data_IF_742980006308
#
_entry.id   IF_742980006308
#
_cell.length_a   1.000
_cell.length_b   1.000
_cell.length_c   1.000
_cell.angle_alpha   90.00
_cell.angle_beta   90.00
_cell.angle_gamma   90.00
#
_symmetry.space_group_name_H-M   'P 1'
#
loop_
_entity.id
_entity.type
_entity.pdbx_description
1 polymer ?
#
# COMPACT_ATOMS: atom_id res chain seq x y z
N UNK A 1 -19.74 -11.53 -20.23
CA UNK A 1 -19.32 -10.80 -19.87
C UNK A 1 -19.50 -9.37 -20.33
N UNK A 2 -20.37 -8.73 -19.23
CA UNK A 2 -20.96 -6.90 -19.24
C UNK A 2 -19.48 -6.01 -18.86
N UNK A 3 -19.67 -5.12 -19.33
CA UNK A 3 -18.14 -4.30 -19.59
C UNK A 3 -17.68 -3.56 -18.03
N UNK A 4 -18.98 -3.66 -17.19
CA UNK A 4 -18.93 -3.28 -15.31
C UNK A 4 -18.59 -4.47 -14.65
N UNK A 5 -18.57 -6.24 -15.12
CA UNK A 5 -17.99 -7.06 -14.62
C UNK A 5 -17.08 -7.34 -15.35
N UNK A 6 -16.19 -6.79 -16.11
CA UNK A 6 -14.99 -6.69 -16.69
C UNK A 6 -14.42 -5.49 -15.23
N UNK A 7 -14.55 -4.59 -15.50
CA UNK A 7 -13.90 -3.52 -15.00
C UNK A 7 -14.05 -3.80 -13.59
N UNK A 8 -14.86 -4.77 -12.88
CA UNK A 8 -14.82 -4.51 -11.32
C UNK A 8 -13.56 -6.13 -10.88
N UNK A 9 -13.53 -7.20 -12.16
CA UNK A 9 -12.62 -7.99 -12.06
C UNK A 9 -11.35 -7.44 -11.57
N UNK A 10 -11.10 -6.17 -12.78
CA UNK A 10 -9.56 -5.47 -13.33
C UNK A 10 -9.74 -5.02 -11.55
N UNK A 11 -10.14 -4.04 -10.87
CA UNK A 11 -9.96 -3.68 -9.69
C UNK A 11 -9.70 -4.36 -8.62
N UNK A 12 -10.27 -5.25 -8.72
CA UNK A 12 -10.50 -6.14 -7.60
C UNK A 12 -8.76 -6.77 -7.74
N UNK A 13 -8.61 -7.26 -8.72
CA UNK A 13 -7.39 -8.38 -9.43
C UNK A 13 -5.77 -6.97 -9.09
N UNK A 14 -6.19 -6.08 -9.21
CA UNK A 14 -5.04 -4.99 -9.08
C UNK A 14 -5.02 -4.68 -7.23
N UNK A 15 -6.08 -4.66 -6.04
CA UNK A 15 -6.18 -4.74 -4.82
C UNK A 15 -5.79 -6.21 -4.60
N UNK A 16 -6.02 -7.34 -4.70
CA UNK A 16 -5.36 -8.42 -4.79
C UNK A 16 -3.57 -8.68 -4.57
N UNK A 17 -3.14 -7.86 -5.97
CA UNK A 17 -2.02 -8.19 -6.30
C UNK A 17 -1.19 -7.07 -5.18
N UNK A 18 -1.79 -5.98 -4.84
CA UNK A 18 -1.03 -5.01 -4.18
C UNK A 18 -0.87 -5.32 -2.41
N UNK A 19 -2.42 -6.36 -2.25
CA UNK A 19 -1.97 -7.09 -1.00
C UNK A 19 -1.08 -7.73 -0.54
N UNK A 20 -0.58 -8.64 -2.19
CA UNK A 20 0.39 -9.67 -1.98
C UNK A 20 1.92 -8.79 -2.05
N UNK A 21 2.35 -7.46 -1.66
CA UNK A 21 3.51 -6.92 -2.16
C UNK A 21 3.47 -6.36 -3.42
N UNK A 22 3.14 -6.86 -4.25
CA UNK A 22 3.48 -6.40 -5.72
C UNK A 22 3.53 -4.92 -6.04
N UNK A 23 4.16 -4.12 -6.37
CA UNK A 23 4.42 -2.68 -6.57
C UNK A 23 3.05 -2.20 -7.58
N UNK A 24 2.70 -1.19 -7.68
CA UNK A 24 1.46 -1.22 -8.81
C UNK A 24 1.94 -0.72 -10.26
N UNK A 25 2.95 -0.48 -10.27
CA UNK A 25 4.12 -0.27 -11.63
C UNK A 25 3.95 -1.27 -12.45
N UNK A 26 4.42 -2.62 -11.66
CA UNK A 26 4.74 -3.87 -11.90
C UNK A 26 3.07 -4.99 -12.80
N UNK A 27 2.13 -4.72 -11.37
CA UNK A 27 0.52 -4.86 -12.07
C UNK A 27 0.48 -4.11 -13.47
N UNK A 28 0.59 -2.60 -13.42
CA UNK A 28 0.14 -2.31 -14.94
C UNK A 28 0.61 -2.71 -16.04
N UNK A 29 2.25 -3.43 -15.51
CA UNK A 29 3.01 -3.64 -16.71
C UNK A 29 2.67 -4.91 -17.35
N UNK A 30 1.56 -5.42 -16.28
CA UNK A 30 1.43 -7.25 -16.92
C UNK A 30 -0.01 -7.16 -18.03
N UNK A 31 0.00 -8.16 -18.91
CA UNK A 31 -1.04 -7.67 -19.90
C UNK A 31 -2.15 -8.01 -19.33
N UNK A 32 -3.56 -7.22 -20.17
CA UNK A 32 -4.50 -7.29 -19.93
C UNK A 32 -5.00 -6.15 -18.69
N UNK A 33 -3.67 -6.04 -18.12
CA UNK A 33 -3.73 -4.44 -17.31
C UNK A 33 -3.91 -3.21 -17.71
N UNK A 34 -4.69 -2.27 -17.00
CA UNK A 34 -4.93 -1.07 -17.50
C UNK A 34 -3.45 -0.46 -16.82
N UNK A 35 -3.14 0.95 -17.33
CA UNK A 35 -1.64 1.58 -17.46
C UNK A 35 -2.35 2.43 -16.14
N UNK A 36 -1.47 2.66 -15.26
CA UNK A 36 -0.55 3.95 -14.37
C UNK A 36 -1.85 5.16 -14.22
N UNK A 37 -2.18 5.97 -15.39
CA UNK A 37 -3.02 6.73 -15.41
C UNK A 37 -4.77 6.23 -15.77
N UNK A 38 -5.06 5.23 -16.15
CA UNK A 38 -5.68 4.76 -15.36
C UNK A 38 -6.49 4.46 -14.19
N UNK A 39 -5.25 4.05 -13.49
CA UNK A 39 -6.18 3.39 -12.07
C UNK A 39 -5.69 4.72 -11.71
N UNK A 40 -4.71 5.70 -11.47
CA UNK A 40 -4.69 6.95 -10.91
C UNK A 40 -6.46 7.74 -11.29
N UNK A 41 -6.53 7.53 -12.64
CA UNK A 41 -7.98 8.56 -12.62
C UNK A 41 -9.14 7.59 -11.98
N UNK A 42 -9.26 6.61 -11.61
CA UNK A 42 -10.29 6.23 -10.53
C UNK A 42 -9.77 6.18 -9.37
N UNK A 43 -8.86 6.92 -8.76
CA UNK A 43 -8.83 6.83 -7.94
C UNK A 43 -8.87 8.43 -7.41
N UNK A 44 -9.00 9.39 -7.90
CA UNK A 44 -8.45 10.79 -7.93
C UNK A 44 -10.31 11.32 -7.65
N UNK A 45 -10.94 12.26 -6.20
CA UNK A 45 -11.99 12.34 -6.45
C UNK A 45 -12.41 13.49 -7.80
N UNK A 46 -13.27 13.44 -7.86
CA UNK A 46 -13.75 14.78 -8.87
C UNK A 46 -13.15 14.41 -10.71
N UNK A 47 -12.78 13.15 -10.71
CA UNK A 47 -12.37 12.66 -12.02
C UNK A 47 -13.55 12.18 -12.13
N UNK A 48 -13.72 12.12 -13.59
CA UNK A 48 -15.20 11.40 -14.33
C UNK A 48 -15.32 10.25 -14.37
N UNK A 49 -14.00 9.70 -14.19
CA UNK A 49 -13.81 8.07 -13.95
C UNK A 49 -13.85 7.57 -12.66
N UNK A 50 -13.84 8.70 -11.42
CA UNK A 50 -13.59 8.39 -10.14
C UNK A 50 -14.92 6.99 -9.30
N UNK A 51 -14.52 6.52 -8.85
CA UNK A 51 -14.66 5.11 -7.85
C UNK A 51 -14.72 5.40 -6.25
N UNK A 52 -15.24 5.40 -5.39
CA UNK A 52 -15.17 5.78 -4.00
C UNK A 52 -14.67 4.30 -3.28
N UNK A 53 -15.75 3.28 -4.06
CA UNK A 53 -15.67 1.50 -3.62
C UNK A 53 -14.63 1.28 -4.01
N UNK A 54 -13.82 1.54 -5.29
CA UNK A 54 -12.46 1.15 -5.43
C UNK A 54 -11.30 2.03 -4.47
N UNK A 55 -11.68 3.21 -4.35
CA UNK A 55 -10.75 4.31 -3.35
C UNK A 55 -10.58 3.25 -2.12
N UNK A 56 -11.45 3.28 -1.68
CA UNK A 56 -11.29 2.87 -0.19
C UNK A 56 -11.03 0.62 0.08
N UNK A 57 -11.17 -0.14 -1.40
CA UNK A 57 -10.62 -1.08 -1.04
C UNK A 57 -8.90 -0.80 -1.49
N UNK A 58 -8.47 -0.43 -2.53
CA UNK A 58 -7.71 0.20 -2.67
C UNK A 58 -6.25 0.73 -1.29
N UNK A 59 -7.11 1.33 -0.81
CA UNK A 59 -6.81 1.56 0.50
C UNK A 59 -6.14 0.93 1.49
N UNK A 60 -7.58 -0.13 1.70
CA UNK A 60 -7.21 -1.56 2.68
C UNK A 60 -5.95 -2.36 1.58
N UNK A 61 -6.08 -2.43 0.56
CA UNK A 61 -4.70 -3.08 -0.42
C UNK A 61 -3.33 -2.46 0.08
N UNK A 62 -3.31 -1.61 0.50
CA UNK A 62 -2.28 -0.51 0.20
C UNK A 62 -1.37 -1.07 1.73
N UNK A 63 -2.66 -0.62 2.68
CA UNK A 63 -2.38 -1.43 4.21
C UNK A 63 -1.76 -2.86 3.80
N UNK A 64 -2.43 -3.75 3.42
CA UNK A 64 -1.63 -5.24 3.29
C UNK A 64 -0.23 -5.48 2.70
N UNK A 65 -0.27 -4.35 1.31
CA UNK A 65 0.83 -4.48 1.14
C UNK A 65 2.15 -4.33 1.87
N UNK A 66 1.98 -3.20 2.87
CA UNK A 66 3.02 -2.93 3.95
C UNK A 66 2.97 -4.22 4.99
N UNK A 67 2.07 -4.90 4.99
CA UNK A 67 2.32 -6.01 6.08
C UNK A 67 3.02 -7.47 5.00
N UNK A 68 2.80 -7.48 3.64
CA UNK A 68 3.31 -8.22 2.86
C UNK A 68 4.91 -7.76 3.25
N UNK A 69 5.48 -6.50 2.50
CA UNK A 69 6.69 -6.05 2.21
C UNK A 69 7.62 -6.33 3.65
N UNK A 70 6.93 -5.81 4.92
CA UNK A 70 7.22 -6.50 6.14
C UNK A 70 7.86 -7.95 6.10
N UNK A 71 6.67 -8.71 6.17
CA UNK A 71 7.07 -10.25 5.60
C UNK A 71 8.37 -10.85 4.50
N UNK A 72 8.57 -9.95 3.24
CA UNK A 72 9.35 -10.35 2.80
C UNK A 72 11.04 -9.96 2.81
N UNK A 73 10.82 -8.45 3.61
CA UNK A 73 11.94 -8.38 4.48
C UNK A 73 12.52 -9.16 5.69
N UNK A 74 11.73 -9.97 6.26
CA UNK A 74 12.14 -11.18 7.42
C UNK A 74 12.65 -12.33 6.08
N UNK A 75 11.95 -12.84 4.97
CA UNK A 75 12.83 -13.93 4.03
C UNK A 75 14.15 -13.44 3.73
N UNK A 76 14.10 -12.24 3.43
CA UNK A 76 15.03 -11.98 2.85
C UNK A 76 16.31 -11.61 3.58
N UNK A 77 16.05 -11.26 5.04
CA UNK A 77 17.26 -11.45 5.86
C UNK A 77 17.42 -12.45 6.86
N UNK A 78 17.06 -13.45 6.54
CA UNK A 78 17.01 -14.84 6.69
C UNK A 78 17.64 -15.74 5.24
N UNK A 79 18.00 -15.59 4.09
CA UNK A 79 17.98 -16.04 3.11
C UNK A 79 19.76 -15.95 2.71
N UNK A 80 20.15 -17.11 3.51
CA UNK A 80 21.59 -17.59 3.46
C UNK A 80 22.42 -17.90 1.90
N UNK A 81 21.20 -17.41 0.51
CA UNK A 81 21.84 -17.72 -0.38
C UNK A 81 22.48 -16.20 -0.84
N UNK A 82 22.25 -15.14 -0.68
CA UNK A 82 22.47 -14.26 -0.43
C UNK A 82 23.59 -13.45 -0.13
N UNK A 83 24.24 -12.75 -0.72
CA UNK A 83 25.62 -11.83 0.08
C UNK A 83 24.59 -10.59 0.85
N UNK A 84 25.41 -10.17 1.98
CA UNK A 84 25.07 -9.48 3.04
C UNK A 84 24.79 -8.16 2.54
N UNK A 85 25.50 -7.72 1.71
CA UNK A 85 25.33 -6.46 0.99
C UNK A 85 24.12 -6.04 -0.01
N UNK A 86 24.13 -7.13 -0.19
CA UNK A 86 22.24 -7.49 -1.38
C UNK A 86 21.29 -7.56 -0.41
N UNK A 87 21.46 -8.26 0.82
CA UNK A 87 19.94 -8.34 1.70
C UNK A 87 20.05 -6.89 2.37
N UNK A 88 21.04 -5.96 2.48
CA UNK A 88 20.64 -4.82 3.06
C UNK A 88 20.23 -3.75 2.25
N UNK A 89 20.85 -3.87 1.02
CA UNK A 89 19.81 -2.66 -0.29
C UNK A 89 18.36 -3.06 -0.17
N UNK A 90 18.19 -4.82 -0.10
CA UNK A 90 16.90 -4.88 -0.71
C UNK A 90 15.95 -4.96 0.90
N UNK A 91 15.97 -5.14 2.02
CA UNK A 91 15.84 -4.94 3.39
C UNK A 91 15.52 -3.02 3.63
N UNK A 92 16.83 -2.62 2.90
CA UNK A 92 16.09 -0.86 3.25
C UNK A 92 15.38 -0.65 2.40
N UNK A 93 15.20 -1.07 0.75
CA UNK A 93 14.06 -0.61 0.51
C UNK A 93 12.97 -1.11 0.26
N UNK A 94 12.80 -2.38 1.12
CA UNK A 94 11.52 -2.56 1.45
C UNK A 94 10.93 -2.37 2.89
N UNK A 95 11.80 -1.91 3.65
CA UNK A 95 11.65 -0.94 4.83
C UNK A 95 10.78 0.42 4.25
N UNK A 96 11.22 1.48 3.43
CA UNK A 96 11.37 2.40 2.78
C UNK A 96 9.93 2.14 2.10
N UNK A 97 9.71 1.12 1.59
CA UNK A 97 8.58 0.88 0.76
C UNK A 97 6.78 0.80 1.50
N UNK A 98 7.28 -0.14 2.98
CA UNK A 98 6.41 -0.20 3.62
C UNK A 98 6.05 0.96 4.92
N UNK A 99 6.80 1.56 4.95
CA UNK A 99 7.02 2.88 6.06
C UNK A 99 5.95 4.20 5.19
N UNK A 100 6.32 3.87 3.83
CA UNK A 100 5.54 4.86 3.30
C UNK A 100 3.74 4.61 2.69
N UNK A 101 3.38 3.46 2.88
CA UNK A 101 2.39 2.91 2.77
C UNK A 101 1.84 2.94 4.11
N UNK A 102 2.05 2.82 4.89
CA UNK A 102 1.68 2.97 6.70
C UNK A 102 1.65 4.40 7.03
N UNK A 103 1.64 5.34 6.28
CA UNK A 103 2.15 6.77 6.51
C UNK A 103 3.26 7.03 6.84
N UNK A 104 3.75 6.44 7.68
CA UNK A 104 5.15 6.70 8.47
C UNK A 104 6.25 7.59 7.16
N UNK A 105 6.41 8.80 7.45
CA UNK A 105 7.53 9.29 6.77
C UNK A 105 8.83 8.42 7.06
N UNK A 106 9.86 8.13 6.21
CA UNK A 106 10.83 7.53 6.43
C UNK A 106 12.15 8.01 7.07
N UNK A 107 12.47 8.33 8.16
CA UNK A 107 13.12 9.38 9.39
C UNK A 107 12.52 9.74 10.12
N UNK A 108 11.10 10.10 10.45
CA UNK A 108 10.63 10.47 11.69
C UNK A 108 11.08 9.16 12.59
N UNK A 109 11.88 9.66 13.87
CA UNK A 109 12.20 9.28 14.48
C UNK A 109 11.45 9.69 15.93
N UNK A 110 10.95 10.93 16.00
CA UNK A 110 10.03 11.32 16.70
C UNK A 110 8.73 10.83 17.04
N UNK A 111 9.13 10.86 18.65
CA UNK A 111 7.69 10.28 19.59
C UNK A 111 6.58 10.99 18.85
N UNK A 112 5.40 10.72 18.50
CA UNK A 112 4.22 11.38 18.35
C UNK A 112 3.82 11.97 19.64
N UNK A 113 3.95 13.09 19.47
CA UNK A 113 3.30 14.57 21.64
C UNK A 113 1.67 14.05 20.86
N UNK A 114 1.66 13.23 21.90
CA UNK A 114 -0.16 12.92 22.24
C UNK A 114 -0.53 13.88 22.94
N UNK A 115 -1.54 15.06 22.67
CA UNK A 115 -2.35 15.93 23.85
C UNK A 115 -3.49 15.69 23.95
N UNK A 116 -3.67 15.71 24.75
CA UNK A 116 -4.36 14.67 25.99
C UNK A 116 -5.57 15.99 26.72
N UNK A 117 -6.38 16.23 25.97
CA UNK A 117 -7.69 17.16 27.39
C UNK A 117 -7.70 16.64 28.36
N UNK A 118 -7.63 16.90 29.38
CA UNK A 118 -8.45 16.42 30.55
C UNK A 118 -9.78 17.52 30.86
N UNK A 119 -10.54 17.24 30.56
CA UNK A 119 -11.84 18.59 31.29
C UNK A 119 -12.19 17.61 32.86
N UNK A 120 -12.14 18.13 33.74
CA UNK A 120 -12.57 18.08 34.68
C UNK A 120 -13.88 18.54 34.89
N UNK A 121 -15.22 17.61 35.31
CA UNK A 121 -16.01 18.12 35.23
C UNK A 121 -16.45 17.86 37.19
N UNK A 122 -16.52 18.85 37.81
CA UNK A 122 -17.50 18.49 38.92
C UNK A 122 -18.40 17.91 39.34
N UNK A 123 -18.51 17.26 40.31
CA UNK A 123 -19.79 16.11 40.95
C UNK A 123 -20.65 17.22 41.60
N UNK A 124 -22.14 17.21 41.10
CA UNK A 124 -22.99 18.26 41.53
C UNK A 124 -22.77 17.72 43.33
#
# INVERSE_FOLDING_TARGET
MTKTESLLRTRQEICNRLAQGIPLREICSMPEMPNLATVYNWLMPGHAAFDAEFLDRYRVARMWQAEALTEKMLLVSRDESMPNDAKKIQIDALKAASAKLDGRKLGDDKPRQITVKVVYVPAS
#
